data_IF_698819826854
#
_entry.id   IF_698819826854
#
_cell.length_a   1.000
_cell.length_b   1.000
_cell.length_c   1.000
_cell.angle_alpha   90.00
_cell.angle_beta   90.00
_cell.angle_gamma   90.00
#
_symmetry.space_group_name_H-M   'P 1'
#
loop_
_entity.id
_entity.type
_entity.pdbx_description
1 polymer ?
#
# COMPACT_ATOMS: atom_id res chain seq x y z
N UNK A 1 -29.05 -31.90 -24.92
CA UNK A 1 -28.79 -30.83 -23.92
C UNK A 1 -27.93 -30.65 -22.97
N UNK A 2 -27.28 -29.49 -23.33
CA UNK A 2 -25.64 -29.36 -22.34
C UNK A 2 -26.49 -28.57 -21.61
N UNK A 3 -26.16 -29.12 -20.15
CA UNK A 3 -26.57 -27.31 -19.02
C UNK A 3 -25.00 -26.93 -18.97
N UNK A 4 -24.68 -25.66 -19.77
CA UNK A 4 -23.46 -24.97 -19.49
C UNK A 4 -23.62 -24.37 -18.25
N UNK A 5 -22.84 -24.99 -17.16
CA UNK A 5 -23.08 -24.63 -16.33
C UNK A 5 -22.43 -23.26 -15.41
N UNK A 6 -23.66 -22.14 -14.96
CA UNK A 6 -23.34 -20.49 -14.87
C UNK A 6 -22.33 -20.15 -14.09
N UNK A 7 -21.29 -21.32 -13.76
CA UNK A 7 -20.16 -20.82 -12.56
C UNK A 7 -18.98 -20.40 -13.59
N UNK A 8 -19.39 -20.32 -14.89
CA UNK A 8 -17.85 -19.41 -15.67
C UNK A 8 -17.67 -18.36 -16.08
N UNK A 9 -19.22 -17.93 -16.13
CA UNK A 9 -19.44 -16.31 -16.87
C UNK A 9 -19.11 -15.45 -16.08
N UNK A 10 -18.57 -15.14 -14.24
CA UNK A 10 -18.11 -14.01 -13.57
C UNK A 10 -16.66 -14.20 -14.35
N UNK A 11 -15.79 -15.10 -14.01
CA UNK A 11 -14.42 -15.40 -14.94
C UNK A 11 -14.23 -15.10 -15.88
N UNK A 12 -14.91 -15.20 -16.52
CA UNK A 12 -14.54 -14.63 -18.16
C UNK A 12 -15.02 -12.97 -17.93
N UNK A 13 -16.19 -12.41 -17.82
CA UNK A 13 -16.35 -10.87 -17.24
C UNK A 13 -15.08 -10.41 -16.54
N UNK A 14 -14.50 -10.73 -15.95
CA UNK A 14 -13.47 -10.06 -15.17
C UNK A 14 -12.05 -10.44 -14.94
N UNK A 15 -11.73 -12.05 -16.82
CA UNK A 15 -10.69 -11.44 -17.62
C UNK A 15 -10.88 -10.27 -18.78
N UNK A 16 -12.00 -10.27 -19.22
CA UNK A 16 -12.75 -9.04 -20.46
C UNK A 16 -12.34 -7.60 -19.96
N UNK A 17 -12.79 -7.48 -18.54
CA UNK A 17 -12.34 -5.89 -17.90
C UNK A 17 -11.03 -6.00 -18.22
N UNK A 18 -10.17 -7.23 -17.49
CA UNK A 18 -8.77 -6.63 -17.31
C UNK A 18 -8.03 -6.72 -18.55
N UNK A 19 -8.02 -7.36 -19.43
CA UNK A 19 -7.43 -7.20 -20.95
C UNK A 19 -8.01 -5.86 -21.49
N UNK A 20 -9.67 -5.74 -21.29
CA UNK A 20 -9.82 -4.32 -21.99
C UNK A 20 -9.34 -2.92 -21.32
N UNK A 21 -8.58 -3.17 -20.09
CA UNK A 21 -8.12 -2.00 -19.49
C UNK A 21 -6.62 -2.08 -19.56
N UNK A 22 -5.63 -3.12 -19.89
CA UNK A 22 -4.81 -3.44 -20.25
C UNK A 22 -5.01 -2.71 -21.47
N UNK A 23 -5.31 -3.12 -22.86
CA UNK A 23 -5.78 -2.39 -23.89
C UNK A 23 -5.62 -1.11 -24.02
N UNK A 24 -6.40 -0.39 -23.67
CA UNK A 24 -6.60 1.04 -23.19
C UNK A 24 -5.56 1.84 -22.94
N UNK A 25 -4.91 1.34 -21.93
CA UNK A 25 -3.85 1.64 -20.74
C UNK A 25 -2.37 1.60 -22.61
N UNK A 26 -2.32 0.52 -22.88
CA UNK A 26 -1.30 0.40 -24.05
C UNK A 26 -1.78 1.15 -25.10
N UNK A 27 -3.08 1.25 -25.29
CA UNK A 27 -2.88 2.46 -26.69
C UNK A 27 -2.97 3.98 -26.13
N UNK A 28 -3.53 4.80 -24.99
CA UNK A 28 -3.57 6.01 -25.00
C UNK A 28 -2.55 6.54 -24.34
N UNK A 29 -1.52 5.02 -24.21
CA UNK A 29 -0.18 5.56 -23.13
C UNK A 29 -0.11 6.84 -21.90
N UNK A 30 -1.49 7.06 -21.55
CA UNK A 30 -2.13 7.75 -20.22
C UNK A 30 -2.44 7.36 -19.34
N UNK A 31 -1.99 7.77 -18.16
CA UNK A 31 -2.60 7.31 -16.87
C UNK A 31 -2.77 8.50 -15.73
N UNK A 32 -3.47 8.73 -15.14
CA UNK A 32 -3.06 9.37 -14.04
C UNK A 32 -2.42 9.02 -13.05
N UNK A 33 -1.19 9.78 -12.37
CA UNK A 33 -0.02 9.28 -11.69
C UNK A 33 -0.46 9.90 -10.29
N UNK A 34 -0.40 9.59 -8.96
CA UNK A 34 -0.82 10.04 -7.18
C UNK A 34 0.49 10.77 -7.62
N UNK A 35 0.12 12.14 -6.62
CA UNK A 35 1.47 12.65 -5.94
C UNK A 35 2.24 11.70 -5.05
N UNK A 36 3.71 11.39 -5.12
CA UNK A 36 4.34 10.67 -3.89
C UNK A 36 4.34 11.10 -3.19
N UNK A 37 3.72 11.27 -1.81
CA UNK A 37 3.86 12.13 -0.49
C UNK A 37 5.35 11.90 0.07
N UNK A 38 6.16 12.77 0.53
CA UNK A 38 7.22 12.76 1.03
C UNK A 38 7.20 12.23 2.57
N UNK A 39 6.15 12.70 3.07
CA UNK A 39 5.67 12.32 4.23
C UNK A 39 4.45 11.98 4.55
N UNK A 40 4.15 11.61 5.42
CA UNK A 40 2.38 10.83 5.85
C UNK A 40 1.53 12.11 5.76
N UNK A 41 2.22 13.40 6.09
CA UNK A 41 1.81 14.92 6.41
C UNK A 41 1.33 15.87 4.85
N UNK A 42 2.39 15.01 4.06
CA UNK A 42 2.29 15.97 2.86
C UNK A 42 0.77 15.66 1.62
N UNK A 43 -0.20 16.35 2.06
CA UNK A 43 -1.39 16.47 1.27
C UNK A 43 -1.31 17.03 -0.02
N UNK A 44 -0.24 18.14 -0.16
CA UNK A 44 -0.48 19.26 -0.57
C UNK A 44 -0.40 19.12 -2.18
N UNK A 45 -0.30 18.08 -3.05
CA UNK A 45 -0.69 17.53 -4.37
C UNK A 45 -1.51 16.21 -4.51
N UNK A 46 -2.45 16.84 -5.91
CA UNK A 46 -3.31 15.29 -5.78
C UNK A 46 -2.66 14.56 -7.27
N UNK A 47 -1.61 14.71 -7.82
CA UNK A 47 -0.84 13.96 -8.56
C UNK A 47 -1.42 14.44 -9.84
N UNK A 48 -1.19 13.73 -11.14
CA UNK A 48 -1.33 13.92 -12.75
C UNK A 48 -1.23 13.25 -13.56
N UNK A 49 -2.12 13.87 -14.73
CA UNK A 49 -2.21 12.63 -15.82
C UNK A 49 -0.82 12.88 -16.27
N UNK A 50 -0.13 12.20 -16.62
CA UNK A 50 1.18 11.36 -17.37
C UNK A 50 0.90 10.99 -18.55
N UNK A 51 1.62 11.29 -19.70
CA UNK A 51 1.19 10.35 -21.40
C UNK A 51 2.99 9.95 -21.10
N UNK A 52 2.78 8.62 -21.86
CA UNK A 52 4.67 8.07 -21.87
C UNK A 52 4.43 7.48 -23.49
N UNK A 53 5.87 7.05 -23.84
CA UNK A 53 5.65 6.69 -24.92
C UNK A 53 5.97 5.63 -25.33
N UNK A 54 6.09 4.57 -24.58
CA UNK A 54 5.42 2.93 -24.85
C UNK A 54 4.83 2.37 -23.72
N UNK A 55 4.43 0.98 -23.97
CA UNK A 55 3.67 -0.07 -23.11
C UNK A 55 4.27 -1.28 -23.28
N UNK A 56 4.21 -2.48 -22.43
CA UNK A 56 4.78 -3.46 -22.37
C UNK A 56 3.88 -4.19 -21.16
N UNK A 57 3.16 -4.88 -22.06
CA UNK A 57 1.81 -6.18 -21.11
C UNK A 57 2.74 -7.49 -20.72
N UNK A 58 2.30 -7.47 -19.60
CA UNK A 58 2.44 -8.81 -18.74
C UNK A 58 4.10 -9.28 -18.77
N UNK A 59 4.69 -7.86 -18.58
CA UNK A 59 6.35 -7.94 -18.58
C UNK A 59 6.73 -8.84 -17.42
N UNK A 60 7.51 -9.63 -17.13
CA UNK A 60 8.40 -10.06 -15.83
C UNK A 60 9.00 -9.60 -15.25
N UNK A 61 9.25 -8.86 -14.46
CA UNK A 61 10.06 -7.82 -13.45
C UNK A 61 10.86 -8.34 -12.95
N UNK A 62 10.89 -10.13 -12.09
CA UNK A 62 11.74 -11.07 -11.47
C UNK A 62 11.29 -11.94 -12.11
N UNK A 63 12.00 -13.36 -11.34
CA UNK A 63 11.32 -14.64 -11.37
C UNK A 63 9.77 -14.72 -11.41
N UNK A 64 9.83 -14.43 -10.09
CA UNK A 64 8.24 -14.51 -9.40
C UNK A 64 7.06 -13.02 -9.82
N UNK A 65 7.38 -12.15 -9.76
CA UNK A 65 6.52 -10.78 -10.30
C UNK A 65 6.45 -10.57 -11.65
N UNK A 66 5.49 -10.55 -12.26
CA UNK A 66 4.82 -10.18 -13.42
C UNK A 66 3.50 -9.07 -12.94
N UNK A 67 4.60 -7.88 -14.11
CA UNK A 67 3.85 -6.60 -14.05
C UNK A 67 2.69 -6.87 -15.11
N UNK A 68 1.28 -6.27 -14.93
CA UNK A 68 0.01 -6.11 -15.87
C UNK A 68 0.71 -5.17 -17.12
N UNK A 69 1.34 -3.98 -16.80
CA UNK A 69 1.55 -3.01 -17.66
C UNK A 69 2.67 -1.90 -16.90
N UNK A 70 3.46 -2.30 -18.12
CA UNK A 70 4.78 -1.19 -17.66
C UNK A 70 4.82 -0.12 -18.83
N UNK A 71 4.62 1.26 -18.60
CA UNK A 71 4.59 1.91 -19.19
C UNK A 71 5.79 3.06 -19.14
N UNK A 72 6.86 3.86 -20.15
CA UNK A 72 8.33 3.94 -20.32
C UNK A 72 8.03 5.58 -20.89
N UNK A 73 8.43 6.37 -19.87
CA UNK A 73 9.40 7.82 -21.01
C UNK A 73 10.71 7.62 -20.37
N UNK A 74 11.28 7.86 -21.20
CA UNK A 74 12.38 7.66 -21.80
C UNK A 74 13.40 6.67 -21.10
N UNK A 75 14.04 7.00 -20.16
CA UNK A 75 14.54 5.89 -19.07
C UNK A 75 13.51 5.85 -17.64
N UNK A 76 12.70 6.19 -17.57
CA UNK A 76 11.97 6.02 -16.40
C UNK A 76 10.59 5.03 -16.54
N UNK A 77 10.36 4.17 -15.47
CA UNK A 77 9.08 3.58 -16.22
C UNK A 77 8.04 2.91 -15.07
N UNK A 78 6.95 3.26 -15.36
CA UNK A 78 5.75 3.05 -14.08
C UNK A 78 5.23 1.68 -14.00
N UNK A 79 5.04 1.01 -13.22
CA UNK A 79 4.27 -0.54 -13.01
C UNK A 79 3.23 -0.21 -13.27
N UNK A 80 1.68 -0.49 -13.90
CA UNK A 80 0.34 -0.70 -13.38
C UNK A 80 -0.12 -1.80 -13.05
N UNK A 81 -0.85 -1.92 -12.16
CA UNK A 81 -1.73 -3.37 -11.56
C UNK A 81 -3.05 -2.82 -11.81
N UNK A 82 -4.02 -4.01 -12.62
CA UNK A 82 -5.36 -3.69 -12.19
C UNK A 82 -5.68 -4.68 -11.32
N UNK A 83 -6.67 -3.83 -10.69
CA UNK A 83 -7.83 -4.67 -10.01
C UNK A 83 -8.66 -4.79 -10.54
N UNK A 84 -9.41 -6.30 -10.25
CA UNK A 84 -11.03 -6.06 -10.75
C UNK A 84 -11.21 -6.95 -9.45
N UNK A 85 -11.16 -8.06 -9.22
CA UNK A 85 -11.46 -8.72 -7.77
C UNK A 85 -10.11 -9.17 -6.45
N UNK A 86 -8.63 -8.78 -7.16
CA UNK A 86 -7.95 -8.91 -5.80
C UNK A 86 -6.84 -7.92 -5.95
N UNK A 87 -7.19 -7.22 -5.17
CA UNK A 87 -6.28 -6.17 -5.28
C UNK A 87 -4.63 -7.00 -4.92
N UNK A 88 -3.35 -5.80 -5.41
CA UNK A 88 -2.08 -6.26 -5.22
C UNK A 88 -1.64 -6.29 -3.50
N UNK A 89 -1.12 -7.99 -3.65
CA UNK A 89 -1.28 -8.38 -2.20
C UNK A 89 -0.23 -8.25 -1.52
N UNK A 90 0.25 -8.43 -0.18
CA UNK A 90 1.41 -8.21 0.41
C UNK A 90 2.92 -8.36 -0.16
N UNK A 91 2.42 -9.88 -0.67
CA UNK A 91 4.18 -10.51 -0.86
C UNK A 91 4.26 -9.97 -2.28
N UNK A 92 3.50 -9.35 -3.20
CA UNK A 92 3.79 -9.02 -4.52
C UNK A 92 4.14 -7.23 -3.88
N UNK A 93 3.65 -6.79 -3.44
CA UNK A 93 3.78 -5.47 -2.81
C UNK A 93 5.55 -5.06 -2.05
N UNK A 94 5.81 -6.28 -0.88
CA UNK A 94 6.99 -6.72 -0.90
C UNK A 94 8.34 -6.49 -1.74
N UNK A 95 7.92 -7.88 -2.89
CA UNK A 95 8.96 -7.75 -3.88
C UNK A 95 9.10 -6.45 -4.51
N UNK A 96 7.68 -6.05 -5.16
CA UNK A 96 8.10 -4.39 -5.57
C UNK A 96 8.81 -3.89 -5.24
N UNK A 97 8.95 -3.37 -3.73
CA UNK A 97 9.50 -2.78 -2.31
C UNK A 97 10.99 -2.95 -2.98
N UNK A 98 10.96 -4.37 -3.06
CA UNK A 98 12.51 -4.81 -2.88
C UNK A 98 13.40 -4.56 -4.39
N UNK A 99 12.34 -4.64 -5.39
CA UNK A 99 13.14 -4.33 -6.67
C UNK A 99 12.77 -2.72 -6.70
N UNK A 100 12.72 -1.81 -6.17
CA UNK A 100 12.49 -0.60 -6.52
C UNK A 100 11.63 0.06 -7.64
N UNK A 101 10.85 -1.10 -7.81
CA UNK A 101 9.62 -0.50 -9.04
C UNK A 101 8.84 0.30 -8.75
N UNK A 102 8.60 1.69 -9.25
CA UNK A 102 7.56 2.38 -9.12
C UNK A 102 6.30 1.58 -9.72
N UNK A 103 5.32 1.92 -8.74
CA UNK A 103 3.99 1.19 -8.94
C UNK A 103 2.48 1.79 -8.84
N UNK A 104 1.42 2.16 -9.28
CA UNK A 104 0.04 2.20 -9.08
C UNK A 104 -0.97 1.00 -9.62
N UNK A 105 -1.69 0.75 -8.94
CA UNK A 105 -2.85 0.18 -8.91
C UNK A 105 -4.34 0.81 -9.56
N UNK A 106 -4.75 0.44 -10.66
CA UNK A 106 -6.25 0.88 -10.62
C UNK A 106 -7.45 0.22 -10.34
N UNK A 107 -8.15 0.48 -9.53
CA UNK A 107 -9.15 -0.26 -9.41
C UNK A 107 -10.52 0.18 -9.56
N UNK A 108 -10.88 -1.34 -10.78
CA UNK A 108 -12.10 -1.39 -11.45
C UNK A 108 -13.10 -2.23 -10.66
N UNK A 109 -12.79 -2.68 -9.53
CA UNK A 109 -13.66 -3.72 -8.89
C UNK A 109 -15.30 -3.46 -9.13
N UNK A 110 -15.46 -2.02 -8.89
CA UNK A 110 -17.01 -1.26 -8.70
C UNK A 110 -17.40 -1.33 -10.52
N UNK A 111 -16.86 -1.70 -11.46
CA UNK A 111 -17.42 -2.19 -12.31
C UNK A 111 -18.21 -3.40 -13.00
N UNK A 112 -19.09 -3.38 -13.05
CA UNK A 112 -20.49 -4.58 -13.37
C UNK A 112 -19.92 -4.68 -14.85
N UNK A 113 -21.21 -5.72 -15.44
CA UNK A 113 -20.94 -6.55 -16.36
C UNK A 113 -21.73 -5.47 -18.20
N UNK A 114 -22.04 -4.24 -17.51
CA UNK A 114 -21.98 -3.41 -18.49
C UNK A 114 -20.59 -2.39 -18.72
N UNK A 115 -19.75 -2.27 -19.24
CA UNK A 115 -18.51 -1.82 -18.89
C UNK A 115 -18.02 -1.46 -20.74
N UNK A 116 -17.70 -0.06 -20.81
CA UNK A 116 -17.31 0.56 -22.34
C UNK A 116 -15.86 1.21 -21.88
N UNK A 117 -15.48 0.93 -23.59
CA UNK A 117 -14.17 1.52 -23.28
C UNK A 117 -13.89 3.25 -22.74
N UNK A 118 -14.92 3.79 -22.43
CA UNK A 118 -14.68 5.24 -22.31
C UNK A 118 -15.18 5.09 -21.00
N UNK A 119 -15.93 4.06 -19.97
CA UNK A 119 -15.79 4.01 -18.69
C UNK A 119 -14.82 3.65 -18.13
N UNK A 120 -13.79 2.48 -18.74
CA UNK A 120 -12.72 2.12 -18.52
C UNK A 120 -11.38 3.48 -18.40
N UNK A 121 -11.22 4.08 -19.65
CA UNK A 121 -10.64 4.95 -19.71
C UNK A 121 -11.24 6.36 -19.00
N UNK A 122 -11.98 6.46 -18.35
CA UNK A 122 -12.33 7.62 -17.44
C UNK A 122 -11.67 7.28 -16.46
N UNK A 123 -11.93 6.14 -15.94
CA UNK A 123 -10.87 5.39 -14.55
C UNK A 123 -9.97 5.25 -14.70
N UNK A 124 -9.25 5.01 -15.81
CA UNK A 124 -7.64 5.27 -15.38
C UNK A 124 -7.19 7.35 -15.69
N UNK A 125 -8.00 7.66 -15.82
CA UNK A 125 -7.89 9.34 -16.11
C UNK A 125 -8.28 9.74 -14.04
N UNK A 126 -9.39 8.83 -13.30
CA UNK A 126 -9.81 9.48 -12.19
C UNK A 126 -8.93 9.34 -11.49
N UNK A 127 -7.97 10.18 -10.00
CA UNK A 127 -7.56 10.25 -9.06
C UNK A 127 -8.10 9.27 -7.94
N UNK A 128 -9.30 9.06 -7.77
CA UNK A 128 -10.09 8.18 -6.96
C UNK A 128 -10.44 6.61 -7.25
N UNK A 129 -10.01 6.41 -8.03
CA UNK A 129 -9.41 4.86 -8.47
C UNK A 129 -8.05 3.95 -8.63
N UNK A 130 -7.42 5.27 -8.22
CA UNK A 130 -5.60 5.03 -7.96
C UNK A 130 -4.85 5.13 -6.59
N UNK A 131 -4.14 3.79 -6.63
CA UNK A 131 -3.67 3.99 -5.27
C UNK A 131 -2.45 3.50 -5.66
N UNK A 132 -1.28 4.18 -5.03
CA UNK A 132 -0.04 4.55 -5.09
C UNK A 132 0.58 3.33 -4.39
N UNK A 133 0.71 2.03 -4.85
CA UNK A 133 1.96 0.78 -4.01
C UNK A 133 3.15 1.08 -3.67
N UNK A 134 3.66 1.60 -4.50
CA UNK A 134 5.32 1.86 -4.37
C UNK A 134 5.94 2.93 -5.09
N UNK A 135 6.85 3.64 -4.66
CA UNK A 135 7.64 4.42 -5.06
C UNK A 135 9.10 4.61 -4.64
N UNK A 136 9.97 4.19 -5.95
CA UNK A 136 11.55 4.49 -4.83
C UNK A 136 11.97 5.96 -4.31
N UNK A 137 11.21 6.74 -4.60
CA UNK A 137 11.66 7.99 -4.47
C UNK A 137 11.06 8.60 -2.78
N UNK A 138 10.41 7.53 -2.18
CA UNK A 138 10.16 7.73 -0.97
C UNK A 138 10.00 6.69 0.04
N UNK A 139 11.06 5.85 0.07
CA UNK A 139 11.23 4.34 0.15
C UNK A 139 10.98 3.97 1.86
N UNK A 140 11.51 4.79 2.26
CA UNK A 140 11.20 4.94 4.26
C UNK A 140 9.70 5.23 4.26
N UNK A 141 8.72 5.90 3.52
CA UNK A 141 7.49 5.83 3.72
C UNK A 141 6.92 4.77 2.96
N UNK A 142 7.09 4.05 2.03
CA UNK A 142 6.63 2.78 1.72
C UNK A 142 6.95 1.44 2.41
N UNK A 143 8.51 1.58 3.41
CA UNK A 143 9.01 0.88 4.07
C UNK A 143 7.88 0.80 5.52
N UNK A 144 7.30 2.18 5.96
CA UNK A 144 6.95 2.56 6.95
C UNK A 144 5.25 1.53 7.04
N UNK A 145 4.78 1.92 5.61
CA UNK A 145 3.17 1.70 5.36
C UNK A 145 3.32 0.00 5.08
N UNK A 146 4.17 -0.37 4.84
CA UNK A 146 4.65 -2.22 4.79
C UNK A 146 4.53 -2.58 6.01
N UNK A 147 5.59 -2.25 7.09
CA UNK A 147 5.83 -2.52 7.74
C UNK A 147 4.56 -2.03 9.17
N UNK A 148 4.17 -1.28 8.59
CA UNK A 148 3.11 -0.76 9.72
C UNK A 148 1.82 -1.57 9.93
N UNK A 149 0.99 -1.51 11.70
CA UNK A 149 0.10 -2.27 12.01
C UNK A 149 -1.08 -1.14 12.41
N UNK A 150 -1.90 -2.01 12.17
CA UNK A 150 -3.18 -0.83 12.89
C UNK A 150 -3.53 -1.31 14.05
N UNK A 151 -3.63 -0.55 15.13
CA UNK A 151 -4.01 -0.93 16.50
C UNK A 151 -5.19 0.02 17.13
N UNK A 152 -5.78 -0.89 17.36
CA UNK A 152 -6.97 -0.15 18.55
C UNK A 152 -7.26 0.83 19.01
N UNK A 153 -7.66 2.15 18.49
CA UNK A 153 -7.61 2.91 20.38
C UNK A 153 -8.49 3.00 21.56
N UNK A 154 -8.30 3.54 22.03
CA UNK A 154 -8.90 3.60 23.57
C UNK A 154 -8.73 4.88 23.92
N UNK A 155 -10.20 5.99 24.43
CA UNK A 155 -10.52 7.12 24.57
C UNK A 155 -10.00 6.91 26.39
N UNK A 156 -9.30 7.82 26.81
CA UNK A 156 -9.55 8.28 28.41
C UNK A 156 -10.10 9.76 28.30
N UNK A 157 -9.66 10.12 29.89
CA UNK A 157 -9.84 11.48 29.76
C UNK A 157 -8.81 12.36 29.11
N UNK A 158 -7.71 11.59 29.00
CA UNK A 158 -6.45 12.27 28.55
C UNK A 158 -6.53 12.08 27.16
N UNK A 159 -7.31 11.89 26.19
CA UNK A 159 -7.39 11.68 24.84
C UNK A 159 -7.44 10.14 24.20
N UNK A 160 -7.47 9.95 22.90
CA UNK A 160 -6.90 8.88 22.30
C UNK A 160 -5.43 7.91 22.34
N UNK A 161 -5.79 7.08 22.26
CA UNK A 161 -4.17 6.05 22.77
C UNK A 161 -4.61 4.94 22.12
N UNK A 162 -3.41 4.31 21.59
CA UNK A 162 -3.20 2.87 21.21
C UNK A 162 -3.58 1.91 22.45
N UNK A 163 -4.12 0.96 22.02
CA UNK A 163 -4.52 -0.01 23.49
C UNK A 163 -3.50 -0.89 23.37
N UNK A 164 -2.55 -1.28 24.34
CA UNK A 164 -1.27 -1.79 24.47
C UNK A 164 -0.10 -1.63 23.61
N UNK A 165 -0.20 -0.25 23.38
CA UNK A 165 1.16 0.57 22.88
C UNK A 165 2.41 -0.23 23.37
N UNK A 166 3.39 -1.01 22.95
CA UNK A 166 4.69 -1.73 22.85
C UNK A 166 5.75 -0.62 23.42
N UNK A 167 5.38 0.30 23.07
CA UNK A 167 6.28 1.72 23.33
C UNK A 167 6.19 2.36 24.95
N UNK A 168 4.89 1.98 25.42
CA UNK A 168 4.40 2.65 26.84
C UNK A 168 4.66 1.72 27.56
N UNK A 169 5.46 0.27 27.25
CA UNK A 169 6.05 -0.30 28.26
C UNK A 169 7.54 -0.21 28.73
N UNK A 170 8.05 0.48 27.23
CA UNK A 170 9.36 0.22 27.24
C UNK A 170 10.30 1.88 28.03
N UNK A 171 9.28 2.71 28.28
CA UNK A 171 10.17 3.97 28.44
C UNK A 171 9.11 4.71 29.66
N UNK A 172 9.99 4.80 30.80
CA UNK A 172 8.93 5.13 31.91
C UNK A 172 8.20 6.76 32.00
N UNK A 173 9.77 7.26 30.84
CA UNK A 173 9.18 8.48 30.77
C UNK A 173 8.24 9.21 29.52
N UNK A 174 7.85 7.85 28.56
CA UNK A 174 6.95 7.75 27.86
C UNK A 174 5.74 7.53 27.97
N UNK A 175 5.75 6.81 28.99
CA UNK A 175 4.03 6.61 29.78
C UNK A 175 3.80 7.54 30.91
N UNK A 176 4.74 8.54 31.10
CA UNK A 176 4.46 9.55 31.59
C UNK A 176 4.29 10.91 30.76
N UNK A 177 4.61 10.89 30.01
CA UNK A 177 4.56 11.67 28.33
C UNK A 177 2.55 11.36 27.92
N UNK A 178 2.76 10.19 27.41
CA UNK A 178 1.21 9.86 27.60
C UNK A 178 0.37 9.58 28.51
N UNK A 179 0.65 9.82 29.82
CA UNK A 179 -0.16 9.70 31.07
C UNK A 179 -0.97 11.66 31.70
N UNK A 180 0.39 12.29 30.91
CA UNK A 180 -0.17 13.77 31.16
C UNK A 180 -0.75 14.40 30.46
N UNK A 181 -1.18 13.99 30.11
CA UNK A 181 -2.59 14.65 29.38
C UNK A 181 -2.16 15.71 27.93
N UNK A 182 -1.34 15.52 27.34
CA UNK A 182 -1.47 16.42 25.31
C UNK A 182 -2.13 15.70 24.75
N UNK A 183 -3.33 16.45 24.38
CA UNK A 183 -4.29 16.25 23.62
C UNK A 183 -3.40 15.09 22.17
N UNK A 184 -3.92 14.28 21.63
CA UNK A 184 -3.52 13.80 20.90
C UNK A 184 -1.76 13.20 20.86
N UNK A 185 -2.00 12.61 21.40
CA UNK A 185 -0.18 12.11 22.02
C UNK A 185 0.43 11.07 21.21
N UNK A 186 -0.41 10.12 20.39
CA UNK A 186 0.25 9.38 19.58
C UNK A 186 0.33 10.19 18.11
N UNK A 187 -0.21 11.27 17.62
CA UNK A 187 -0.03 11.90 16.44
C UNK A 187 1.61 12.19 16.69
N UNK A 188 1.83 12.69 18.06
CA UNK A 188 3.94 13.30 17.79
C UNK A 188 4.12 12.11 18.48
N UNK A 189 4.03 10.89 18.44
CA UNK A 189 4.53 9.46 18.63
C UNK A 189 5.50 9.44 17.38
N UNK A 190 7.07 9.02 17.30
CA UNK A 190 7.54 9.04 15.95
C UNK A 190 7.44 7.16 15.40
N UNK A 191 6.69 6.47 15.88
CA UNK A 191 6.03 5.58 15.46
C UNK A 191 4.65 5.70 14.77
N UNK A 192 4.25 6.81 14.70
CA UNK A 192 2.99 6.87 14.20
C UNK A 192 3.08 6.87 12.67
N UNK A 193 2.11 6.46 12.13
CA UNK A 193 1.84 6.15 10.62
C UNK A 193 0.63 7.26 10.18
N UNK A 194 -0.75 6.81 10.49
CA UNK A 194 -1.77 7.60 10.13
C UNK A 194 -2.75 7.12 11.23
N UNK A 195 -3.57 7.66 11.43
CA UNK A 195 -5.08 7.83 12.39
C UNK A 195 -6.29 7.74 11.03
N UNK A 196 -7.23 6.52 11.31
CA UNK A 196 -8.24 6.63 10.98
C UNK A 196 -9.44 6.52 11.83
N UNK A 197 -10.64 7.41 11.32
CA UNK A 197 -11.68 7.57 12.42
C UNK A 197 -12.75 6.93 10.94
N UNK A 198 -12.76 6.06 10.43
CA UNK A 198 -13.58 6.10 9.65
C UNK A 198 -14.79 4.30 9.63
N UNK A 199 -15.68 5.10 10.35
CA UNK A 199 -16.36 3.68 10.54
C UNK A 199 -17.15 2.91 9.91
N UNK A 200 -17.37 3.74 8.42
CA UNK A 200 -17.24 3.00 7.31
C UNK A 200 -16.02 1.99 7.01
N UNK A 201 -14.98 1.54 7.16
CA UNK A 201 -13.90 0.51 6.94
C UNK A 201 -13.73 0.07 8.57
N UNK A 202 -14.05 0.68 9.59
CA UNK A 202 -13.47 -0.11 10.75
C UNK A 202 -14.50 0.25 12.24
N UNK A 203 -15.38 -0.85 13.08
CA UNK A 203 -16.30 -0.37 13.99
C UNK A 203 -15.45 0.58 15.19
N UNK A 204 -13.92 0.15 15.24
CA UNK A 204 -13.39 1.34 15.81
C UNK A 204 -12.14 2.54 15.32
N UNK A 205 -11.99 3.30 16.03
CA UNK A 205 -11.05 4.58 15.50
C UNK A 205 -9.67 3.08 15.53
N UNK A 206 -8.78 3.76 14.44
CA UNK A 206 -7.56 3.01 14.55
C UNK A 206 -6.17 3.79 14.57
N UNK A 207 -5.30 3.45 15.00
CA UNK A 207 -4.08 4.38 14.25
C UNK A 207 -2.97 2.69 13.74
N UNK A 208 -2.11 3.02 12.66
CA UNK A 208 -1.32 2.78 12.14
C UNK A 208 -0.12 3.16 12.25
N UNK A 209 0.75 2.35 13.36
CA UNK A 209 2.27 2.26 13.64
C UNK A 209 2.97 1.01 13.82
N UNK A 210 4.24 1.19 13.75
CA UNK A 210 5.39 0.49 13.76
C UNK A 210 5.73 0.17 14.68
N UNK A 211 5.19 0.58 16.63
CA UNK A 211 5.60 0.62 17.63
C UNK A 211 6.47 -0.91 18.08
N UNK A 212 6.42 -1.65 17.46
CA UNK A 212 7.16 -3.18 17.54
C UNK A 212 8.58 -3.23 16.95
N UNK A 213 8.59 -2.47 15.77
CA UNK A 213 10.18 -2.01 15.41
C UNK A 213 10.75 -0.34 15.95
N UNK A 214 10.28 -0.75 17.09
CA UNK A 214 11.20 0.42 18.13
C UNK A 214 12.66 0.94 17.68
N UNK A 215 13.18 1.71 17.38
CA UNK A 215 14.92 1.97 17.15
C UNK A 215 15.00 0.86 15.55
N UNK A 216 14.52 0.98 14.87
CA UNK A 216 14.60 0.52 13.16
C UNK A 216 14.65 2.00 12.57
N UNK A 217 15.69 2.06 11.63
CA UNK A 217 15.63 3.37 10.73
C UNK A 217 15.31 2.64 9.56
N UNK A 218 14.00 3.35 9.23
CA UNK A 218 13.23 2.97 8.01
C UNK A 218 14.05 3.34 6.60
N UNK A 219 14.47 4.65 6.94
CA UNK A 219 15.02 5.07 5.89
C UNK A 219 16.71 4.57 5.15
N UNK A 220 16.91 3.33 6.34
CA UNK A 220 18.37 2.45 6.27
C UNK A 220 17.58 1.10 5.81
N UNK A 221 16.32 0.75 5.52
CA UNK A 221 15.67 -0.81 5.09
C UNK A 221 16.28 -0.85 3.79
N UNK A 222 17.24 -1.56 3.11
CA UNK A 222 17.32 -1.74 2.04
C UNK A 222 16.63 -2.99 1.48
N UNK A 223 15.89 -4.24 2.13
CA UNK A 223 14.88 -5.04 1.65
C UNK A 223 14.51 -5.56 2.41
N UNK A 224 12.80 -5.78 2.35
CA UNK A 224 11.93 -6.80 3.34
C UNK A 224 12.08 -8.20 3.32
N UNK A 225 13.18 -8.96 3.30
CA UNK A 225 13.51 -9.94 3.45
C UNK A 225 12.18 -11.29 4.01
N UNK A 226 11.45 -11.44 4.38
CA UNK A 226 10.76 -11.63 4.86
C UNK A 226 9.86 -10.65 5.94
N UNK A 227 8.22 -10.79 6.10
CA UNK A 227 7.33 -10.42 6.39
C UNK A 227 6.30 -11.61 7.02
N UNK A 228 5.57 -11.95 8.09
CA UNK A 228 4.51 -12.44 8.60
C UNK A 228 3.81 -11.44 8.94
N UNK A 229 2.29 -11.13 9.30
CA UNK A 229 1.69 -10.26 9.60
C UNK A 229 0.20 -11.01 9.51
N UNK A 230 -0.65 -10.24 10.29
CA UNK A 230 -2.16 -9.58 10.07
C UNK A 230 -2.25 -7.79 10.01
N UNK A 231 -3.40 -7.62 10.13
CA UNK A 231 -3.66 -5.97 10.21
C UNK A 231 -3.61 -5.38 11.26
N UNK A 232 -3.57 -6.66 12.20
CA UNK A 232 -3.22 -5.82 13.76
C UNK A 232 -1.42 -5.92 14.25
N UNK A 233 -0.33 -6.95 13.57
CA UNK A 233 0.36 -7.60 14.43
C UNK A 233 1.42 -7.92 13.39
N UNK A 234 2.76 -7.55 13.86
CA UNK A 234 3.88 -8.32 12.84
C UNK A 234 4.13 -9.72 13.92
N UNK A 235 4.12 -10.25 13.45
CA UNK A 235 4.56 -12.11 13.89
C UNK A 235 5.74 -12.47 13.80
N UNK A 236 6.28 -11.99 12.85
CA UNK A 236 8.28 -11.81 12.47
C UNK A 236 8.44 -11.27 11.24
N UNK A 237 9.28 -10.66 11.42
CA UNK A 237 9.97 -9.84 10.03
C UNK A 237 11.67 -9.88 10.17
N UNK A 238 12.10 -9.80 8.87
CA UNK A 238 13.45 -10.12 8.95
C UNK A 238 13.99 -8.95 7.73
N UNK A 239 14.82 -8.12 7.76
CA UNK A 239 14.90 -6.97 7.26
C UNK A 239 16.70 -7.10 6.87
N UNK A 240 16.93 -6.88 5.25
CA UNK A 240 18.08 -6.39 5.12
C UNK A 240 18.62 -4.22 5.28
N UNK A 241 18.89 -4.08 6.12
CA UNK A 241 19.45 -3.07 5.98
C UNK A 241 21.00 -2.26 5.36
N UNK A 242 20.98 -0.96 4.77
CA UNK A 242 22.03 -0.37 3.71
C UNK A 242 22.91 -0.50 4.00
N UNK A 243 23.61 -0.76 5.43
CA UNK A 243 25.15 -1.03 5.60
C UNK A 243 25.58 -2.77 5.92
N UNK A 244 23.96 -3.62 5.36
CA UNK A 244 24.49 -5.10 5.11
C UNK A 244 24.08 -5.88 6.21
N UNK A 245 23.85 -4.67 7.51
CA UNK A 245 23.23 -5.76 8.61
C UNK A 245 22.02 -6.88 8.31
N UNK A 246 21.99 -7.67 8.95
CA UNK A 246 19.97 -8.07 9.01
C UNK A 246 19.88 -8.16 10.39
N UNK A 247 18.40 -7.45 9.90
CA UNK A 247 17.45 -7.50 11.35
C UNK A 247 16.25 -8.35 11.60
N UNK A 248 16.19 -8.90 12.45
CA UNK A 248 14.99 -10.09 12.84
C UNK A 248 14.64 -10.04 14.26
N UNK A 249 13.35 -9.78 13.81
CA UNK A 249 12.43 -9.36 15.34
C UNK A 249 11.27 -10.49 15.14
N UNK A 250 11.30 -11.66 16.08
CA UNK A 250 9.91 -12.64 16.51
C UNK A 250 9.32 -11.91 17.38
N UNK A 251 8.14 -12.04 17.11
CA UNK A 251 7.14 -11.45 18.18
C UNK A 251 6.78 -12.34 18.61
N UNK A 252 7.17 -13.27 20.44
CA UNK A 252 6.90 -14.66 20.69
C UNK A 252 5.16 -14.27 21.67
N UNK A 253 4.05 -14.77 21.13
CA UNK A 253 2.90 -14.39 21.58
C UNK A 253 2.36 -13.99 23.19
#
# INVERSE_FOLDING_TARGET
MLIIGLADCNHGTETALHLMAKNIVAETLKVFVPYVPKTEYDFSNQGRIITFEKAEMEKALSSSVRGDIILYSGSSYLNIEIKVTHEVDLEKTIELFNLGIPTIEVDLSDIKSDFTPEIIAERLLAATHIRLIHSPKTKEYFARRILGEWKKTTNNSNGTHVKDCPLSRKNAYFVDYCRKGGKNECHNCDAYIRYMNDHSVFDEAMFLCYGCLDGIDFGKIEKILHLKKDENHIHSVKLLMADGSVVERGISE
#
